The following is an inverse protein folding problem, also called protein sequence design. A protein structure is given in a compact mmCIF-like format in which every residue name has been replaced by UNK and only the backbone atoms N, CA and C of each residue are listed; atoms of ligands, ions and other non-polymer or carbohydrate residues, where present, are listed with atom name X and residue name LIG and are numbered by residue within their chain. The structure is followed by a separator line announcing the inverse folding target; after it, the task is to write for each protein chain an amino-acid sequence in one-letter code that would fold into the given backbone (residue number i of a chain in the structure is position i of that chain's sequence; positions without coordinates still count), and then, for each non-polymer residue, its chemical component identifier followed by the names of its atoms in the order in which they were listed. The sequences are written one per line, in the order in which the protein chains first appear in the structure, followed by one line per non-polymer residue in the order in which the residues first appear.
data_IF_734394556052
#
_entry.id   IF_734394556052
#
_cell.length_a   1.000
_cell.length_b   1.000
_cell.length_c   1.000
_cell.angle_alpha   90.00
_cell.angle_beta   90.00
_cell.angle_gamma   90.00
#
_symmetry.space_group_name_H-M   'P 1'
#
loop_
_entity.id
_entity.type
_entity.pdbx_description
1 polymer ?
#
# COMPACT_ATOMS: atom_id res chain seq x y z
N UNK A 1 0.16 1.43 -12.28
CA UNK A 1 0.86 2.00 -13.10
C UNK A 1 1.00 3.00 -12.53
N UNK A 2 2.15 3.67 -13.02
CA UNK A 2 2.83 5.62 -12.37
C UNK A 2 2.52 6.06 -13.54
N UNK A 3 1.81 7.34 -13.35
CA UNK A 3 1.22 8.35 -13.74
C UNK A 3 2.50 9.50 -13.50
N UNK A 4 2.30 10.34 -14.30
CA UNK A 4 3.38 11.52 -13.90
C UNK A 4 2.84 12.40 -15.26
N UNK A 5 2.04 13.87 -14.46
CA UNK A 5 1.43 14.98 -15.17
C UNK A 5 -0.20 14.79 -15.56
N UNK A 6 -0.61 15.29 -16.63
CA UNK A 6 -1.85 14.68 -16.49
C UNK A 6 -2.71 13.63 -16.82
N UNK A 7 -3.64 13.53 -16.26
CA UNK A 7 -4.70 11.82 -16.15
C UNK A 7 -4.95 12.03 -17.65
N UNK A 8 -4.61 10.96 -18.06
CA UNK A 8 -4.97 11.16 -19.75
C UNK A 8 -6.05 9.67 -20.06
N UNK A 9 -6.15 9.12 -18.77
CA UNK A 9 -7.17 8.11 -19.15
C UNK A 9 -8.02 7.93 -18.00
N UNK A 10 -9.42 7.25 -18.46
CA UNK A 10 -10.23 6.67 -17.47
C UNK A 10 -9.89 5.79 -16.49
N UNK A 11 -10.21 6.12 -15.19
CA UNK A 11 -9.13 5.22 -13.96
C UNK A 11 -9.48 5.85 -12.38
N UNK A 12 -8.45 4.91 -11.17
CA UNK A 12 -8.55 6.09 -10.38
C UNK A 12 -7.49 6.00 -9.77
N UNK A 13 -6.78 7.06 -9.66
CA UNK A 13 -5.77 7.78 -9.24
C UNK A 13 -5.48 8.23 -7.71
N UNK A 14 -4.29 7.78 -7.59
CA UNK A 14 -4.37 7.79 -6.01
C UNK A 14 -2.47 8.71 -5.63
N UNK A 15 -2.85 9.85 -4.72
CA UNK A 15 -1.53 10.29 -4.71
C UNK A 15 -2.12 12.02 -4.82
N UNK A 16 -1.39 12.94 -4.71
CA UNK A 16 0.74 12.96 -5.25
C UNK A 16 1.04 11.80 -4.38
N UNK A 17 2.36 11.13 -4.36
CA UNK A 17 3.26 11.17 -3.26
C UNK A 17 4.54 11.88 -2.96
N UNK A 18 4.80 12.19 -2.08
CA UNK A 18 5.49 13.42 -1.76
C UNK A 18 7.35 12.46 -2.33
N UNK A 19 7.43 11.44 -2.27
CA UNK A 19 8.76 10.54 -2.83
C UNK A 19 8.23 9.41 -3.90
N UNK A 20 8.78 8.97 -4.76
CA UNK A 20 8.75 8.30 -6.13
C UNK A 20 9.12 7.40 -5.47
N UNK A 21 10.02 6.82 -4.31
CA UNK A 21 10.59 5.73 -3.66
C UNK A 21 9.52 5.26 -3.05
N UNK A 22 8.61 6.08 -2.22
CA UNK A 22 7.59 5.69 -1.48
C UNK A 22 6.41 5.33 -1.93
N UNK A 23 6.18 5.69 -3.59
CA UNK A 23 5.03 5.34 -4.15
C UNK A 23 5.94 3.87 -5.05
N UNK A 24 6.82 3.49 -5.40
CA UNK A 24 7.20 2.22 -5.36
C UNK A 24 7.11 1.24 -4.75
N UNK A 25 7.41 1.47 -3.66
CA UNK A 25 7.60 0.39 -2.24
C UNK A 25 5.95 0.33 -1.91
N UNK A 26 5.08 1.14 -1.88
CA UNK A 26 3.70 1.11 -2.10
C UNK A 26 2.85 0.08 -2.42
N UNK A 27 3.49 0.31 -4.08
CA UNK A 27 3.26 -0.10 -5.19
C UNK A 27 3.46 -1.80 -4.67
N UNK A 28 4.81 -2.07 -5.21
CA UNK A 28 5.00 -3.44 -4.44
C UNK A 28 4.77 -4.29 -3.71
N UNK A 29 4.08 -3.53 -2.57
CA UNK A 29 3.53 -4.37 -1.46
C UNK A 29 2.19 -4.37 -2.31
N UNK A 30 1.24 -3.61 -2.75
CA UNK A 30 -0.12 -3.95 -2.64
C UNK A 30 -0.19 -4.91 -4.28
N UNK A 31 0.93 -4.95 -4.84
CA UNK A 31 0.76 -5.98 -5.60
C UNK A 31 0.86 -7.27 -4.98
N UNK A 32 2.13 -7.67 -3.60
CA UNK A 32 2.20 -8.60 -2.93
C UNK A 32 1.05 -9.17 -2.09
N UNK A 33 0.53 -8.45 -1.77
CA UNK A 33 -0.96 -8.51 -1.04
C UNK A 33 -2.03 -9.23 -1.37
N UNK A 34 -1.95 -7.95 -2.74
CA UNK A 34 -3.48 -8.35 -3.73
C UNK A 34 -3.52 -8.98 -4.49
N UNK A 35 -2.14 -9.67 -4.43
CA UNK A 35 -2.03 -10.40 -6.00
C UNK A 35 -1.60 -10.02 -7.11
N UNK A 36 -1.82 -8.43 -7.36
CA UNK A 36 -2.43 -7.79 -8.51
C UNK A 36 -1.65 -8.05 -9.44
N UNK A 37 -2.38 -8.18 -11.33
CA UNK A 37 -1.12 -8.60 -11.99
C UNK A 37 -0.15 -6.66 -12.66
N UNK A 38 0.95 -7.57 -13.07
CA UNK A 38 2.16 -6.58 -13.16
C UNK A 38 2.08 -5.82 -14.56
N UNK A 39 1.68 -7.21 -14.99
CA UNK A 39 2.02 -7.08 -16.81
C UNK A 39 1.22 -6.31 -17.09
N UNK A 40 1.65 -6.12 -18.62
CA UNK A 40 1.65 -4.76 -19.91
C UNK A 40 -0.49 -5.48 -20.48
N UNK A 41 -0.59 -4.86 -21.28
CA UNK A 41 -2.38 -4.84 -21.48
C UNK A 41 -1.99 -6.48 -23.01
N UNK A 42 -0.70 -6.19 -23.77
CA UNK A 42 -0.38 -7.13 -24.83
C UNK A 42 0.07 -7.93 -24.14
N UNK A 43 1.21 -8.38 -23.11
CA UNK A 43 1.44 -9.32 -22.68
C UNK A 43 0.25 -10.69 -21.81
N UNK A 44 -0.55 -9.69 -21.18
CA UNK A 44 -1.60 -10.13 -20.51
C UNK A 44 -2.47 -11.02 -21.57
N UNK A 45 -3.34 -10.42 -23.08
CA UNK A 45 -4.47 -10.81 -23.75
C UNK A 45 -3.12 -12.37 -24.49
N UNK A 46 -2.01 -12.16 -24.73
CA UNK A 46 -1.27 -13.21 -25.45
C UNK A 46 -0.62 -14.21 -24.34
N UNK A 47 -1.16 -14.71 -23.59
CA UNK A 47 -0.74 -15.50 -22.58
C UNK A 47 -1.06 -16.66 -22.46
N UNK A 48 -0.80 -17.98 -22.79
CA UNK A 48 -1.15 -19.28 -22.95
C UNK A 48 -1.35 -19.59 -21.20
N UNK A 49 -0.15 -19.46 -20.77
CA UNK A 49 0.15 -20.38 -19.69
C UNK A 49 0.70 -19.38 -18.23
N UNK A 50 0.54 -19.47 -16.81
CA UNK A 50 0.94 -18.75 -15.73
C UNK A 50 2.35 -18.34 -15.59
N UNK A 51 2.50 -17.56 -15.47
CA UNK A 51 4.27 -16.91 -15.55
C UNK A 51 4.59 -17.11 -14.06
N UNK A 52 6.34 -16.92 -13.66
CA UNK A 52 6.45 -17.28 -12.61
C UNK A 52 5.74 -16.41 -11.32
N UNK A 53 5.61 -15.11 -11.84
CA UNK A 53 5.00 -14.14 -10.62
C UNK A 53 3.90 -15.32 -9.74
N UNK A 54 2.93 -16.22 -10.60
CA UNK A 54 2.07 -16.55 -10.24
C UNK A 54 2.73 -18.02 -9.55
N UNK A 55 3.51 -18.49 -10.17
CA UNK A 55 4.44 -19.50 -8.87
C UNK A 55 4.78 -19.45 -7.64
N UNK A 56 5.34 -18.09 -7.73
CA UNK A 56 5.78 -17.04 -6.54
C UNK A 56 5.38 -16.65 -5.84
N UNK A 57 3.31 -16.73 -5.99
CA UNK A 57 2.44 -16.29 -5.09
C UNK A 57 2.59 -14.73 -5.15
N UNK A 58 2.69 -13.75 -5.96
CA UNK A 58 2.83 -12.53 -6.57
C UNK A 58 1.55 -11.93 -7.68
N UNK A 59 0.91 -13.15 -8.03
CA UNK A 59 -0.03 -12.65 -9.02
C UNK A 59 -1.29 -13.97 -9.28
N UNK A 60 -2.55 -13.47 -9.51
CA UNK A 60 -3.36 -14.16 -9.28
C UNK A 60 -3.68 -14.90 -10.51
N UNK A 61 -2.73 -14.43 -11.43
CA UNK A 61 -2.85 -14.72 -12.91
C UNK A 61 -4.18 -14.67 -13.39
N UNK A 62 -5.06 -13.85 -13.73
CA UNK A 62 -6.68 -13.27 -14.38
C UNK A 62 -6.14 -13.69 -15.98
N UNK A 63 -4.67 -13.88 -16.87
CA UNK A 63 -4.68 -14.03 -18.37
C UNK A 63 -5.05 -15.17 -18.32
N UNK A 64 -4.92 -16.52 -17.70
CA UNK A 64 -5.07 -17.27 -18.16
C UNK A 64 -6.15 -18.55 -17.06
N UNK A 65 -7.36 -17.31 -16.19
CA UNK A 65 -8.19 -18.00 -15.82
C UNK A 65 -8.18 -18.66 -14.59
N UNK A 66 -7.18 -18.60 -13.73
CA UNK A 66 -6.96 -18.73 -12.38
C UNK A 66 -7.61 -18.24 -11.47
N UNK A 67 -8.17 -17.03 -11.57
CA UNK A 67 -9.79 -16.17 -11.19
C UNK A 67 -10.24 -15.88 -12.05
N UNK A 68 -11.44 -15.82 -11.93
CA UNK A 68 -12.53 -14.80 -12.78
C UNK A 68 -12.71 -13.15 -12.34
N UNK A 69 -13.39 -13.03 -13.20
CA UNK A 69 -13.36 -11.77 -13.38
C UNK A 69 -14.14 -10.78 -12.38
N UNK A 70 -15.12 -11.57 -11.26
CA UNK A 70 -15.79 -10.94 -10.45
C UNK A 70 -15.07 -10.90 -9.19
N UNK A 71 -14.56 -12.14 -8.63
CA UNK A 71 -12.87 -12.56 -8.02
C UNK A 71 -12.23 -11.27 -8.40
N UNK A 72 -11.44 -11.20 -9.42
CA UNK A 72 -10.44 -9.78 -9.32
C UNK A 72 -11.26 -8.82 -8.79
N UNK A 73 -12.04 -8.40 -9.55
CA UNK A 73 -12.63 -7.06 -9.35
C UNK A 73 -13.05 -6.66 -7.78
N UNK A 74 -13.00 -7.66 -6.96
CA UNK A 74 -13.43 -7.91 -5.45
C UNK A 74 -12.05 -7.15 -4.90
N UNK A 75 -10.65 -8.27 -5.46
CA UNK A 75 -9.62 -7.99 -5.03
C UNK A 75 -9.06 -6.12 -5.37
N UNK A 76 -9.21 -5.94 -6.32
CA UNK A 76 -8.97 -4.40 -7.12
C UNK A 76 -10.01 -3.57 -5.69
N UNK A 77 -11.05 -3.89 -5.61
CA UNK A 77 -11.91 -2.94 -5.31
C UNK A 77 -11.39 -2.68 -3.60
N UNK A 78 -10.70 -4.26 -2.82
CA UNK A 78 -10.45 -3.84 -1.72
C UNK A 78 -8.55 -3.20 -1.33
N UNK A 79 -8.18 -3.37 -2.71
CA UNK A 79 -6.82 -2.53 -2.87
C UNK A 79 -7.01 -0.94 -2.72
N UNK A 80 -8.43 -0.67 -3.75
CA UNK A 80 -8.40 0.75 -3.65
C UNK A 80 -8.66 1.26 -2.00
N UNK A 81 -9.72 0.41 -1.39
CA UNK A 81 -9.97 0.81 -0.21
C UNK A 81 -8.88 0.69 0.90
N UNK A 82 -8.25 -0.08 0.98
CA UNK A 82 -7.44 0.12 1.66
C UNK A 82 -6.06 1.18 1.31
N UNK A 83 -5.99 1.94 0.01
CA UNK A 83 -5.37 3.19 -0.11
C UNK A 83 -5.87 4.26 0.12
N UNK A 84 -7.03 4.58 0.26
CA UNK A 84 -8.61 5.37 0.66
C UNK A 84 -8.73 4.94 2.11
N UNK A 85 -7.55 4.43 2.79
CA UNK A 85 -7.49 4.29 4.42
C UNK A 85 -8.52 3.99 5.06
N UNK A 86 -9.47 2.54 4.38
CA UNK A 86 -10.40 1.77 5.01
C UNK A 86 -10.07 0.68 5.23
N UNK A 87 -8.68 0.54 5.61
CA UNK A 87 -7.64 -0.97 6.26
C UNK A 87 -8.58 -1.76 6.89
N UNK A 88 -9.10 -1.03 8.17
CA UNK A 88 -9.65 -2.18 9.57
C UNK A 88 -10.83 -2.89 8.77
N UNK A 89 -11.36 -2.84 7.72
CA UNK A 89 -12.21 -4.06 6.92
C UNK A 89 -11.22 -5.20 6.69
N UNK A 90 -10.39 -4.60 5.80
CA UNK A 90 -9.82 -5.61 4.95
C UNK A 90 -8.91 -6.14 5.88
N UNK A 91 -8.38 -5.58 7.17
CA UNK A 91 -7.70 -6.42 7.83
C UNK A 91 -8.56 -7.90 8.60
N UNK A 92 -9.80 -7.45 8.99
CA UNK A 92 -10.85 -7.91 9.58
C UNK A 92 -10.90 -9.51 8.89
N UNK A 93 -11.38 -9.13 7.91
CA UNK A 93 -11.59 -10.16 6.64
C UNK A 93 -10.05 -11.11 6.59
N UNK A 94 -9.19 -10.46 6.49
CA UNK A 94 -8.48 -11.37 6.42
C UNK A 94 -7.63 -11.93 7.59
N UNK A 95 -8.28 -11.48 8.86
CA UNK A 95 -8.27 -12.21 10.62
C UNK A 95 -9.10 -13.54 10.10
N UNK A 96 -10.26 -13.27 9.76
CA UNK A 96 -11.10 -13.99 9.61
C UNK A 96 -10.72 -15.15 8.93
N UNK A 97 -10.38 -15.44 7.41
CA UNK A 97 -9.95 -15.73 6.60
C UNK A 97 -8.80 -16.83 7.21
N UNK A 98 -7.73 -16.21 8.09
CA UNK A 98 -6.53 -16.89 8.76
C UNK A 98 -7.26 -17.47 9.76
N UNK A 99 -8.12 -17.71 10.63
CA UNK A 99 -8.75 -18.16 11.72
C UNK A 99 -8.82 -19.33 11.40
N UNK A 100 -10.44 -19.34 9.93
CA UNK A 100 -11.16 -20.31 9.60
C UNK A 100 -9.86 -21.14 8.26
N UNK A 101 -8.42 -20.67 8.03
CA UNK A 101 -8.07 -21.93 7.51
C UNK A 101 -6.88 -22.43 8.54
N UNK A 102 -6.69 -22.05 9.48
CA UNK A 102 -5.85 -22.77 10.80
C UNK A 102 -7.33 -23.89 11.52
N UNK A 103 -8.34 -23.17 11.79
CA UNK A 103 -9.35 -24.44 12.23
C UNK A 103 -9.43 -25.60 10.95
N UNK A 104 -9.48 -25.28 9.91
CA UNK A 104 -9.33 -26.47 8.78
C UNK A 104 -8.03 -26.94 8.57
N UNK A 105 -6.85 -26.42 9.57
CA UNK A 105 -5.75 -27.44 9.29
C UNK A 105 -4.90 -26.77 7.96
N UNK A 106 -5.54 -26.07 7.52
CA UNK A 106 -4.65 -25.37 6.38
C UNK A 106 -3.93 -24.29 6.58
N UNK A 107 -2.45 -24.88 7.13
CA UNK A 107 -1.87 -24.04 7.46
C UNK A 107 -0.70 -23.05 6.44
N UNK A 108 -0.78 -23.15 5.34
CA UNK A 108 -0.38 -23.07 4.16
C UNK A 108 -0.74 -21.32 4.02
N UNK A 109 -2.48 -21.63 4.15
CA UNK A 109 -3.41 -20.43 3.85
C UNK A 109 -3.21 -19.62 4.99
N UNK A 110 -3.15 -20.08 6.20
CA UNK A 110 -3.06 -19.63 7.28
C UNK A 110 -1.90 -18.25 7.56
N UNK A 111 -0.56 -18.80 6.99
CA UNK A 111 0.51 -18.22 6.97
C UNK A 111 0.57 -16.98 5.79
N UNK A 112 -0.16 -17.35 4.97
CA UNK A 112 -0.41 -16.28 4.11
C UNK A 112 -0.75 -15.06 4.22
N UNK A 113 -2.54 -15.28 4.32
CA UNK A 113 -3.04 -14.54 5.53
C UNK A 113 -2.35 -13.84 6.72
N UNK A 114 -1.45 -14.40 7.44
CA UNK A 114 -1.01 -13.40 8.54
C UNK A 114 0.03 -13.03 8.18
N UNK A 115 0.69 -13.60 6.70
CA UNK A 115 1.91 -12.15 5.82
C UNK A 115 1.29 -10.92 5.50
N UNK A 116 -0.02 -10.93 4.95
CA UNK A 116 -0.82 -10.28 4.26
C UNK A 116 -1.10 -9.13 5.56
N UNK A 117 -1.74 -10.04 6.71
CA UNK A 117 -2.17 -9.01 7.61
C UNK A 117 -0.51 -7.89 8.17
N UNK A 118 0.04 -8.97 8.32
CA UNK A 118 1.78 -7.84 8.91
C UNK A 118 2.23 -7.17 7.51
N UNK A 119 2.07 -7.40 6.44
CA UNK A 119 2.33 -5.92 5.36
C UNK A 119 1.42 -5.09 5.62
N UNK A 120 0.12 -4.94 5.72
CA UNK A 120 -1.01 -3.81 5.98
C UNK A 120 -0.24 -3.08 7.12
N UNK A 121 0.03 -4.10 8.13
CA UNK A 121 0.34 -3.43 9.42
C UNK A 121 1.13 -2.76 8.99
N UNK A 122 2.47 -2.94 8.47
CA UNK A 122 3.56 -1.77 7.96
C UNK A 122 3.26 -0.69 6.84
N UNK A 123 2.51 -1.08 6.16
CA UNK A 123 2.20 0.33 5.69
C UNK A 123 1.64 1.02 6.26
N UNK A 124 0.34 1.13 6.97
CA UNK A 124 -0.22 1.59 7.51
C UNK A 124 1.05 2.56 8.72
N UNK A 125 1.46 1.34 9.51
CA UNK A 125 2.75 2.26 10.31
C UNK A 125 3.30 3.60 9.69
N UNK A 126 3.92 3.16 8.45
CA UNK A 126 4.47 4.24 7.98
C UNK A 126 3.73 5.13 7.15
N UNK A 127 1.84 4.90 6.61
CA UNK A 127 0.94 6.01 6.32
C UNK A 127 0.66 6.95 7.62
N UNK A 128 0.69 6.40 9.00
CA UNK A 128 0.14 7.45 9.48
C UNK A 128 0.34 8.61 8.96
N UNK A 129 1.21 9.21 8.41
CA UNK A 129 1.16 10.53 7.87
C UNK A 129 0.72 11.27 7.18
N UNK A 130 -0.51 10.30 6.20
CA UNK A 130 -1.34 10.86 5.22
C UNK A 130 -3.00 10.27 6.19
N UNK A 131 -3.04 11.41 6.85
CA UNK A 131 -4.45 11.92 7.74
C UNK A 131 -5.33 12.46 6.68
N UNK A 132 -6.55 11.80 5.90
CA UNK A 132 -7.57 11.79 5.32
C UNK A 132 -8.54 13.02 5.65
N UNK A 133 -8.26 13.65 7.15
CA UNK A 133 -9.55 14.74 7.48
C UNK A 133 -8.25 16.00 7.64
N UNK A 134 -7.40 16.12 7.42
CA UNK A 134 -6.97 18.04 7.28
C UNK A 134 -6.89 17.83 6.11
N UNK A 135 -7.66 19.15 5.98
CA UNK A 135 -7.90 20.24 4.93
C UNK A 135 -6.45 20.44 4.35
N UNK A 136 -6.26 21.24 5.62
CA UNK A 136 -4.41 22.37 5.68
C UNK A 136 -4.21 22.59 6.80
N UNK A 137 -3.03 21.61 7.05
CA UNK A 137 -2.17 21.84 8.56
C UNK A 137 -0.43 21.97 7.92
N UNK A 138 -0.10 22.23 9.10
CA UNK A 138 1.44 21.84 9.25
C UNK A 138 1.58 21.23 10.17
N UNK A 139 2.17 20.10 10.46
CA UNK A 139 2.21 18.87 11.99
C UNK A 139 3.70 19.06 12.06
N UNK A 140 4.05 19.50 12.94
CA UNK A 140 5.28 19.58 13.65
C UNK A 140 5.61 18.63 14.62
N UNK A 141 7.05 17.73 14.49
CA UNK A 141 7.36 16.49 15.29
C UNK A 141 8.64 17.16 15.81
N UNK A 142 9.05 16.98 17.13
CA UNK A 142 10.30 17.63 17.82
C UNK A 142 10.95 16.08 18.33
N UNK A 143 12.06 15.68 18.13
CA UNK A 143 12.66 14.58 18.61
C UNK A 143 13.90 15.04 18.94
N UNK A 144 14.79 14.58 20.27
CA UNK A 144 15.61 15.19 20.77
C UNK A 144 16.29 13.78 21.36
N UNK A 145 17.72 13.13 21.14
CA UNK A 145 18.40 12.30 21.63
C UNK A 145 19.80 12.60 21.42
N UNK A 146 21.19 12.62 22.53
CA UNK A 146 22.05 12.59 22.39
C UNK A 146 22.47 13.92 22.25
N UNK A 147 21.88 14.96 22.71
CA UNK A 147 22.30 16.45 23.02
C UNK A 147 21.57 17.03 21.64
N UNK A 148 21.35 16.26 20.46
CA UNK A 148 20.60 16.93 19.18
C UNK A 148 19.37 16.76 19.26
N UNK A 149 18.56 17.74 18.45
CA UNK A 149 17.24 17.84 17.98
C UNK A 149 16.81 17.92 16.66
N UNK A 150 15.67 17.08 16.33
CA UNK A 150 15.60 17.47 15.33
C UNK A 150 14.11 17.56 15.16
N UNK A 151 13.87 18.79 14.19
CA UNK A 151 12.32 19.39 13.90
C UNK A 151 12.20 19.18 13.11
N UNK A 152 10.80 18.50 12.42
CA UNK A 152 10.33 17.99 11.46
C UNK A 152 9.10 18.29 11.46
N UNK A 153 8.76 19.26 9.78
CA UNK A 153 7.61 19.66 9.85
C UNK A 153 7.24 19.27 8.60
N UNK A 154 5.94 18.87 8.42
CA UNK A 154 4.90 17.98 7.05
C UNK A 154 3.80 19.21 6.57
N UNK A 155 3.66 19.04 5.93
CA UNK A 155 3.23 20.12 5.19
C UNK A 155 1.87 19.31 4.35
N UNK A 156 0.45 19.70 5.07
CA UNK A 156 -0.52 19.16 4.71
C UNK A 156 -0.73 20.45 3.54
N UNK A 157 -1.48 21.05 2.51
CA UNK A 157 -2.91 21.15 1.60
C UNK A 157 -3.44 20.29 0.77
N UNK A 158 -4.66 20.50 0.60
CA UNK A 158 -5.91 20.02 0.03
C UNK A 158 -5.69 18.25 0.40
N UNK A 159 -6.16 17.98 2.10
CA UNK A 159 -5.94 16.49 2.10
C UNK A 159 -4.68 15.77 1.33
N UNK A 160 -3.72 16.53 1.04
CA UNK A 160 -2.17 16.19 0.52
C UNK A 160 -1.15 16.27 1.05
N UNK A 161 -0.52 15.32 1.49
CA UNK A 161 0.93 15.80 1.84
C UNK A 161 1.60 16.18 1.10
N UNK A 162 2.34 17.60 0.68
CA UNK A 162 3.13 18.02 -0.40
C UNK A 162 4.46 17.94 0.65
N UNK A 163 5.03 17.42 0.87
CA UNK A 163 6.41 16.85 1.27
C UNK A 163 6.43 17.58 3.03
N UNK A 164 7.54 17.35 3.42
CA UNK A 164 7.97 17.63 4.78
C UNK A 164 9.57 18.27 4.60
N UNK A 165 10.22 19.18 5.58
CA UNK A 165 11.12 19.82 5.81
C UNK A 165 12.01 19.13 7.29
N UNK A 166 12.98 18.91 7.37
CA UNK A 166 13.96 18.35 8.92
C UNK A 166 14.61 19.73 9.46
N UNK A 167 14.65 20.13 10.22
CA UNK A 167 15.97 21.10 10.60
C UNK A 167 16.07 20.33 12.16
N UNK A 168 17.61 20.77 12.17
CA UNK A 168 18.50 20.57 13.12
C UNK A 168 18.91 22.33 14.00
N UNK A 169 18.31 22.78 14.72
CA UNK A 169 18.70 24.01 15.58
C UNK A 169 20.21 23.46 16.23
N UNK A 170 20.76 24.30 16.11
CA UNK A 170 21.97 24.22 17.46
C UNK A 170 21.63 24.98 18.68
N UNK A 171 21.52 24.10 19.54
CA UNK A 171 20.87 24.62 20.96
C UNK A 171 22.30 24.36 21.97
N UNK A 172 22.68 25.33 22.88
CA UNK A 172 23.39 25.01 24.08
C UNK A 172 22.87 23.48 24.59
N UNK A 173 23.73 22.49 24.54
CA UNK A 173 23.69 21.77 25.49
C UNK A 173 23.13 21.86 27.27
N UNK A 174 22.41 22.44 27.96
CA UNK A 174 22.20 22.14 29.20
C UNK A 174 22.19 20.67 29.91
#
# INVERSE_FOLDING_TARGET
TKLRGKKARNGYYFGPFAAIGSANWTIKILQKIFLLRVCDDTVFKNRERPCILYQIKRCSAPCVGHINEKDYKSTVADAIDFISGKSRRIQKNLSKEMEKASKELDYEKAAIARDRIKALTQIQTSQKINQTNLTEADVISIYKETGKTCVQVFFFRSKQNWGNQAFYPKHDPD
#
